data_IF_738427444334
#
_entry.id   IF_738427444334
#
_cell.length_a   1.000
_cell.length_b   1.000
_cell.length_c   1.000
_cell.angle_alpha   90.00
_cell.angle_beta   90.00
_cell.angle_gamma   90.00
#
_symmetry.space_group_name_H-M   'P 1'
#
loop_
_entity.id
_entity.type
_entity.pdbx_description
1 polymer ?
#
# COMPACT_ATOMS: atom_id res chain seq x y z
N UNK A 1 10.54 3.56 -6.01
CA UNK A 1 9.60 3.05 -6.79
C UNK A 1 8.90 4.34 -7.39
N UNK A 2 9.20 3.77 -8.80
CA UNK A 2 8.21 5.25 -9.73
C UNK A 2 7.20 5.31 -9.71
N UNK A 3 6.27 5.84 -9.85
CA UNK A 3 4.63 5.97 -10.26
C UNK A 3 4.22 7.05 -11.37
N UNK A 4 3.95 6.96 -12.45
CA UNK A 4 4.05 7.71 -13.12
C UNK A 4 2.19 8.42 -12.96
N UNK A 5 2.01 9.53 -12.94
CA UNK A 5 0.70 10.08 -12.60
C UNK A 5 -0.05 9.91 -14.03
N UNK A 6 -1.30 9.41 -13.84
CA UNK A 6 -1.99 9.17 -15.30
C UNK A 6 -2.74 11.02 -15.40
N UNK A 7 -2.34 11.27 -16.40
CA UNK A 7 -3.11 12.69 -17.02
C UNK A 7 -4.83 12.83 -16.81
N UNK A 8 -5.16 11.70 -17.31
CA UNK A 8 -6.38 11.46 -17.58
C UNK A 8 -7.84 11.68 -16.15
N UNK A 9 -6.83 11.37 -15.26
CA UNK A 9 -7.63 11.70 -13.41
C UNK A 9 -6.94 11.98 -12.43
N UNK A 10 -7.21 13.72 -12.69
CA UNK A 10 -7.03 14.77 -11.43
C UNK A 10 -5.55 14.98 -10.95
N UNK A 11 -4.90 15.50 -11.83
CA UNK A 11 -3.03 16.04 -11.30
C UNK A 11 -3.73 16.74 -9.70
N UNK A 12 -4.04 16.12 -8.83
CA UNK A 12 -3.96 16.48 -7.50
C UNK A 12 -5.42 15.95 -6.65
N UNK A 13 -5.94 15.30 -7.59
CA UNK A 13 -7.31 14.72 -6.68
C UNK A 13 -6.78 13.28 -5.66
N UNK A 14 -7.74 13.23 -4.55
CA UNK A 14 -7.41 11.66 -3.68
C UNK A 14 -7.25 10.52 -4.55
N UNK A 15 -7.01 10.76 -5.65
CA UNK A 15 -6.27 9.46 -6.28
C UNK A 15 -4.86 9.23 -6.71
N UNK A 16 -4.49 10.38 -6.71
CA UNK A 16 -3.07 10.86 -7.16
C UNK A 16 -2.03 10.26 -6.19
N UNK A 17 -0.81 9.61 -6.40
CA UNK A 17 0.21 9.43 -5.62
C UNK A 17 1.08 10.93 -5.35
N UNK A 18 0.93 11.37 -4.64
CA UNK A 18 2.18 12.27 -4.24
C UNK A 18 3.51 12.39 -5.02
N UNK A 19 4.05 13.33 -5.74
CA UNK A 19 5.42 13.08 -5.71
C UNK A 19 5.93 14.04 -4.46
N UNK A 20 7.55 13.77 -4.20
CA UNK A 20 8.11 14.13 -3.52
C UNK A 20 8.71 13.24 -2.31
N UNK A 21 9.80 13.79 -1.34
CA UNK A 21 10.02 13.37 0.22
C UNK A 21 9.21 13.20 0.98
N UNK A 22 8.45 11.77 1.50
CA UNK A 22 7.66 11.18 2.81
C UNK A 22 8.65 10.39 3.58
N UNK A 23 8.32 10.71 4.89
CA UNK A 23 8.80 9.98 6.08
C UNK A 23 8.47 8.86 5.88
N UNK A 24 8.36 7.85 6.10
CA UNK A 24 7.31 6.42 6.93
C UNK A 24 7.68 6.36 7.92
N UNK A 25 6.16 6.30 8.38
CA UNK A 25 5.74 6.71 9.57
C UNK A 25 5.86 4.80 10.49
N UNK A 26 5.30 4.34 9.65
CA UNK A 26 5.36 2.97 10.30
C UNK A 26 4.68 1.65 9.16
N UNK A 27 4.71 0.91 9.81
CA UNK A 27 3.89 -0.77 8.93
C UNK A 27 3.23 -1.62 10.02
N UNK A 28 1.87 -1.78 9.51
CA UNK A 28 0.97 -2.79 10.07
C UNK A 28 1.13 -4.03 8.87
N UNK A 29 0.85 -5.19 9.53
CA UNK A 29 0.60 -6.53 9.33
C UNK A 29 -0.32 -6.38 7.80
N UNK A 30 -1.39 -5.77 8.30
CA UNK A 30 -2.38 -6.25 7.50
C UNK A 30 -3.15 -4.50 7.44
N UNK A 31 -3.68 -4.20 6.10
CA UNK A 31 -4.53 -3.18 5.94
C UNK A 31 -6.07 -3.55 5.38
N UNK A 32 -7.12 -3.12 5.98
CA UNK A 32 -8.26 -3.64 5.80
C UNK A 32 -8.96 -2.39 4.72
N UNK A 33 -9.78 -3.30 3.65
CA UNK A 33 -10.69 -2.35 2.86
C UNK A 33 -12.03 -2.81 2.92
N UNK A 34 -12.88 -1.40 2.71
CA UNK A 34 -14.02 -1.15 3.23
C UNK A 34 -15.11 -1.30 2.13
N UNK A 35 -16.17 -1.97 1.94
CA UNK A 35 -17.37 -1.85 0.74
C UNK A 35 -17.65 -0.42 0.46
N UNK A 36 -19.01 -0.21 -0.37
CA UNK A 36 -19.35 0.78 -0.54
C UNK A 36 -19.94 1.68 0.39
N UNK A 37 -20.27 0.89 1.72
CA UNK A 37 -21.09 1.28 2.87
C UNK A 37 -19.97 1.93 3.56
N UNK A 38 -18.97 1.96 3.43
CA UNK A 38 -17.53 2.37 4.34
C UNK A 38 -17.84 1.45 5.70
N UNK A 39 -18.38 0.52 5.73
CA UNK A 39 -18.86 -0.40 6.93
C UNK A 39 -17.75 -1.70 6.78
N UNK A 40 -17.95 -2.35 5.76
CA UNK A 40 -18.47 -4.02 5.66
C UNK A 40 -16.94 -4.16 5.09
N UNK A 41 -15.83 -4.68 5.97
CA UNK A 41 -14.53 -4.87 5.55
C UNK A 41 -14.62 -6.44 4.08
N UNK A 42 -14.16 -5.93 3.46
CA UNK A 42 -14.17 -6.74 1.78
C UNK A 42 -13.20 -7.08 1.52
N UNK A 43 -11.89 -6.89 2.03
CA UNK A 43 -10.87 -7.38 1.71
C UNK A 43 -9.42 -6.84 2.28
N UNK A 44 -8.24 -7.10 2.22
CA UNK A 44 -7.17 -6.44 2.80
C UNK A 44 -6.01 -6.90 2.00
N UNK A 45 -5.10 -6.14 2.18
CA UNK A 45 -3.76 -6.28 1.71
C UNK A 45 -2.66 -6.10 2.35
N UNK A 46 -1.33 -6.86 2.52
CA UNK A 46 -0.75 -7.50 3.48
C UNK A 46 0.59 -6.36 3.18
N UNK A 47 1.55 -6.16 4.84
CA UNK A 47 2.37 -5.73 5.10
C UNK A 47 2.50 -3.91 4.34
N UNK A 48 1.52 -3.24 4.96
CA UNK A 48 0.85 -1.75 4.68
C UNK A 48 2.02 -0.72 5.83
N UNK A 49 2.73 -0.72 4.62
CA UNK A 49 3.91 1.00 5.09
C UNK A 49 3.42 2.35 5.28
N UNK A 50 3.28 3.00 5.99
CA UNK A 50 2.66 4.40 5.93
C UNK A 50 3.82 4.98 5.74
N UNK A 51 3.47 5.68 4.56
CA UNK A 51 4.17 6.83 4.76
C UNK A 51 3.33 8.64 4.66
N UNK A 52 3.95 9.76 5.33
CA UNK A 52 3.24 10.93 5.30
C UNK A 52 2.92 11.37 4.28
N UNK A 53 1.85 12.42 4.36
CA UNK A 53 0.92 12.42 3.14
C UNK A 53 -0.12 11.82 2.87
N UNK A 54 -0.74 10.95 3.59
CA UNK A 54 -1.74 10.00 3.51
C UNK A 54 -1.63 8.60 3.24
N UNK A 55 -0.70 8.19 2.47
CA UNK A 55 -0.92 7.27 1.41
C UNK A 55 -0.08 5.98 2.51
N UNK A 56 -0.25 4.64 1.78
CA UNK A 56 0.49 3.22 1.87
C UNK A 56 1.30 2.93 0.88
N UNK A 57 2.14 2.28 0.87
CA UNK A 57 2.77 1.17 0.02
C UNK A 57 2.53 -0.14 0.84
N UNK A 58 2.04 -0.91 -0.20
CA UNK A 58 1.05 -2.58 0.41
C UNK A 58 0.81 -3.33 -0.82
N UNK A 59 0.52 -4.82 -0.23
CA UNK A 59 0.60 -5.95 -1.04
C UNK A 59 -0.74 -5.62 -2.13
N UNK A 60 -0.38 -6.93 -3.15
CA UNK A 60 -1.54 -6.56 -3.94
C UNK A 60 -2.71 -6.90 -3.47
N UNK A 61 -3.86 -6.15 -3.41
CA UNK A 61 -5.45 -6.43 -2.45
C UNK A 61 -6.03 -7.85 -2.84
N UNK A 62 -6.28 -8.49 -2.04
CA UNK A 62 -6.86 -9.68 -1.86
C UNK A 62 -8.79 -9.16 -1.38
N UNK A 63 -9.23 -9.16 -2.45
CA UNK A 63 -11.06 -9.45 -1.67
C UNK A 63 -11.42 -10.65 -1.12
N UNK A 64 -12.48 -10.89 -0.44
CA UNK A 64 -12.60 -11.90 0.13
C UNK A 64 -13.70 -12.39 -0.85
N UNK A 65 -13.58 -13.24 -1.60
CA UNK A 65 -14.12 -13.94 -2.36
C UNK A 65 -13.23 -14.92 -3.18
N UNK A 66 -14.82 -16.21 -3.92
CA UNK A 66 -14.00 -17.27 -4.02
C UNK A 66 -12.21 -17.84 -4.51
N UNK A 67 -11.51 -18.39 -3.95
CA UNK A 67 -9.93 -18.71 -4.09
C UNK A 67 -9.61 -18.26 -5.94
N UNK A 68 -10.74 -19.10 -6.78
CA UNK A 68 -10.35 -18.97 -8.31
C UNK A 68 -10.35 -17.53 -8.69
N UNK A 69 -11.76 -16.70 -8.16
CA UNK A 69 -11.92 -15.59 -8.80
C UNK A 69 -11.06 -14.63 -7.97
N UNK A 70 -10.03 -14.37 -6.94
CA UNK A 70 -9.42 -13.93 -6.23
C UNK A 70 -7.97 -13.69 -6.62
N UNK A 71 -7.63 -15.22 -7.42
CA UNK A 71 -6.08 -15.64 -7.77
C UNK A 71 -6.30 -14.65 -9.39
N UNK A 72 -7.53 -14.34 -9.95
CA UNK A 72 -7.17 -14.02 -11.06
C UNK A 72 -7.20 -12.76 -10.90
N UNK A 73 -7.52 -11.79 -10.02
CA UNK A 73 -8.05 -10.89 -9.94
C UNK A 73 -6.37 -9.92 -9.35
N UNK A 74 -5.73 -10.91 -8.65
CA UNK A 74 -4.34 -10.58 -8.10
C UNK A 74 -3.31 -10.77 -9.46
N UNK A 75 -4.15 -11.65 -9.72
CA UNK A 75 -3.06 -11.80 -10.96
C UNK A 75 -2.95 -10.39 -11.90
N UNK A 76 -4.31 -9.84 -12.21
CA UNK A 76 -4.15 -8.82 -13.19
C UNK A 76 -3.66 -7.79 -13.00
N UNK A 77 -4.21 -7.64 -11.35
CA UNK A 77 -3.50 -6.43 -10.87
C UNK A 77 -1.96 -6.07 -10.72
N UNK A 78 -1.60 -7.51 -10.84
CA UNK A 78 0.02 -7.48 -10.90
C UNK A 78 0.64 -7.21 -11.95
N UNK A 79 -0.16 -7.51 -13.38
CA UNK A 79 0.85 -6.79 -14.53
C UNK A 79 0.55 -5.63 -14.36
N UNK A 80 -0.34 -4.86 -13.78
CA UNK A 80 -0.47 -3.21 -14.05
C UNK A 80 0.38 -2.62 -13.08
N UNK A 81 1.58 -3.26 -12.22
CA UNK A 81 2.38 -2.38 -11.03
C UNK A 81 3.00 -1.71 -12.04
N UNK A 82 3.45 -0.87 -11.38
CA UNK A 82 4.36 0.39 -12.66
C UNK A 82 3.75 0.68 -13.59
N UNK A 83 2.47 0.84 -14.37
CA UNK A 83 2.43 1.62 -14.95
C UNK A 83 1.16 2.59 -15.20
N UNK A 84 -0.29 2.61 -14.36
CA UNK A 84 -0.67 3.50 -14.09
C UNK A 84 -1.39 3.67 -12.90
N UNK A 85 -2.07 4.74 -11.99
CA UNK A 85 -2.51 4.96 -10.95
C UNK A 85 -3.64 4.38 -10.89
N UNK A 86 -3.93 3.29 -10.24
CA UNK A 86 -5.64 2.77 -9.50
C UNK A 86 -6.21 2.79 -8.07
N UNK A 87 -5.45 3.54 -7.39
CA UNK A 87 -5.34 3.26 -6.17
C UNK A 87 -5.62 4.63 -5.44
N UNK A 88 -6.34 4.97 -4.34
CA UNK A 88 -6.50 6.56 -4.01
C UNK A 88 -5.03 6.52 -2.86
N UNK A 89 -3.64 7.59 -3.59
CA UNK A 89 -2.38 7.63 -3.08
C UNK A 89 -1.91 6.05 -2.97
N UNK A 90 -2.24 5.55 -2.64
CA UNK A 90 -1.84 4.14 -2.04
C UNK A 90 -0.70 3.79 -3.48
N UNK A 91 0.57 2.85 -2.96
CA UNK A 91 1.32 2.46 -4.01
C UNK A 91 1.22 1.13 -3.92
N UNK A 92 0.76 0.23 -4.88
CA UNK A 92 0.91 -1.32 -4.89
C UNK A 92 2.48 -2.03 -5.12
N UNK A 93 2.52 -2.85 -4.68
CA UNK A 93 4.02 -3.55 -4.31
C UNK A 93 3.23 -5.06 -4.74
N UNK A 94 4.58 -5.85 -5.87
CA UNK A 94 4.16 -7.42 -5.36
C UNK A 94 4.68 -7.79 -3.95
N UNK A 95 4.05 -8.75 -3.53
CA UNK A 95 4.26 -8.98 -2.40
C UNK A 95 5.43 -9.59 -1.52
N UNK A 96 6.29 -9.99 -2.39
CA UNK A 96 7.32 -10.41 -1.52
C UNK A 96 8.44 -8.93 -1.83
N UNK A 97 8.17 -8.29 -2.67
CA UNK A 97 9.02 -6.68 -2.64
C UNK A 97 8.37 -5.58 -1.28
N UNK A 98 7.25 -5.59 -1.09
CA UNK A 98 6.40 -5.10 0.03
C UNK A 98 6.57 -5.78 1.65
N UNK A 99 6.58 -7.30 1.62
CA UNK A 99 7.23 -7.51 2.49
C UNK A 99 8.44 -7.74 2.98
N UNK A 100 9.66 -7.64 1.90
CA UNK A 100 10.99 -7.04 2.36
C UNK A 100 11.43 -5.93 2.70
N UNK A 101 10.46 -5.00 2.06
CA UNK A 101 10.45 -3.24 2.94
C UNK A 101 9.90 -3.48 4.49
N UNK A 102 8.85 -4.50 4.65
CA UNK A 102 7.84 -4.36 5.77
C UNK A 102 9.01 -4.54 6.80
N UNK A 103 9.54 -5.84 6.23
CA UNK A 103 11.11 -6.71 7.69
C UNK A 103 12.00 -5.81 7.62
N UNK A 104 12.34 -4.82 6.69
CA UNK A 104 13.45 -4.11 6.91
C UNK A 104 13.22 -2.83 7.66
N UNK A 105 12.33 -2.60 8.17
CA UNK A 105 11.68 -1.61 8.89
C UNK A 105 12.34 -1.44 10.34
N UNK A 106 12.47 -3.19 10.40
CA UNK A 106 13.11 -4.05 11.67
C UNK A 106 12.41 -4.08 13.11
N UNK A 107 12.30 -2.87 13.58
CA UNK A 107 11.96 -2.62 15.02
C UNK A 107 10.33 -2.84 14.98
N UNK A 108 10.12 -3.38 16.41
CA UNK A 108 8.97 -3.95 16.76
C UNK A 108 8.67 -2.47 17.33
N UNK A 109 7.31 -2.31 17.17
CA UNK A 109 6.17 -0.70 17.63
C UNK A 109 6.01 -0.86 19.23
N UNK A 110 6.26 -0.33 19.69
CA UNK A 110 6.12 -0.29 21.65
C UNK A 110 4.45 0.37 21.32
N UNK A 111 4.21 -0.45 22.54
CA UNK A 111 2.59 0.12 22.77
C UNK A 111 1.66 0.04 21.74
N UNK A 112 1.91 -0.39 20.40
CA UNK A 112 1.19 -0.66 19.53
C UNK A 112 0.77 -2.14 19.33
N UNK A 113 -0.04 -2.47 17.95
CA UNK A 113 -0.87 -3.75 18.03
C UNK A 113 0.09 -4.58 17.59
N UNK A 114 0.03 -5.74 18.36
CA UNK A 114 1.19 -6.39 17.46
C UNK A 114 1.23 -6.87 16.31
N UNK A 115 2.36 -7.18 15.34
CA UNK A 115 3.12 -7.12 14.03
C UNK A 115 3.68 -5.48 13.69
N UNK A 116 2.90 -4.79 14.37
CA UNK A 116 3.38 -2.96 14.03
C UNK A 116 4.71 -2.75 14.34
N UNK A 117 5.39 -2.38 13.32
CA UNK A 117 6.68 -2.04 13.03
C UNK A 117 7.04 -0.41 12.81
N UNK A 118 8.02 0.22 13.61
CA UNK A 118 8.62 1.37 12.79
C UNK A 118 9.85 1.76 12.77
N UNK A 119 10.80 1.96 11.62
CA UNK A 119 11.74 2.45 11.39
C UNK A 119 12.77 2.38 12.31
N UNK A 120 13.87 1.48 12.70
CA UNK A 120 15.16 1.70 13.28
C UNK A 120 15.76 2.99 13.15
N UNK A 121 15.61 3.72 12.28
CA UNK A 121 16.50 5.05 11.81
C UNK A 121 15.36 5.74 10.43
N UNK A 122 15.28 7.02 10.59
CA UNK A 122 14.71 8.09 10.20
C UNK A 122 14.51 7.75 8.35
N UNK A 123 13.48 7.15 8.46
CA UNK A 123 13.58 6.21 6.69
C UNK A 123 12.93 7.28 5.88
N UNK A 124 13.18 8.16 4.33
CA UNK A 124 12.00 8.48 3.64
C UNK A 124 12.21 8.13 2.49
N UNK A 125 11.06 7.98 1.90
CA UNK A 125 10.60 7.62 0.84
C UNK A 125 10.67 8.64 -0.44
N UNK A 126 11.39 8.24 -1.62
CA UNK A 126 11.39 9.24 -2.35
C UNK A 126 10.33 8.72 -3.54
N UNK A 127 9.33 9.50 -3.97
CA UNK A 127 8.45 9.46 -5.12
C UNK A 127 8.61 10.09 -5.94
N UNK A 128 9.07 9.89 -7.10
CA UNK A 128 9.68 10.63 -8.51
C UNK A 128 8.74 10.17 -9.52
#
# INVERSE_FOLDING_TARGET
MRRRAWPGKDAGSSYATPYGNFLIAYGKPVMQYTGSDNKTIVGDARNAVRFSGGGYMHSIPSLFEPKATRNQRKAATAKKIGTFEESHKCIRHYDDQIKFIYDWLGNASPGHKLGYRTPSVPTVMLVK
#
